data_IF_741722862718
#
_entry.id   IF_741722862718
#
_cell.length_a   1.000
_cell.length_b   1.000
_cell.length_c   1.000
_cell.angle_alpha   90.00
_cell.angle_beta   90.00
_cell.angle_gamma   90.00
#
_symmetry.space_group_name_H-M   'P 1'
#
loop_
_entity.id
_entity.type
_entity.pdbx_description
1 polymer ?
#
# COMPACT_ATOMS: atom_id res chain seq x y z
N UNK A 1 1.74 -4.75 -10.40
CA UNK A 1 0.68 -3.28 -10.43
C UNK A 1 1.22 -2.10 -11.42
N UNK A 2 0.42 -2.58 -12.76
CA UNK A 2 0.04 -1.43 -13.93
C UNK A 2 -0.78 -0.40 -13.98
N UNK A 3 -0.22 0.56 -14.54
CA UNK A 3 -1.34 2.10 -14.74
C UNK A 3 -2.23 1.84 -15.24
N UNK A 4 -3.19 0.95 -15.22
CA UNK A 4 -4.61 0.70 -15.45
C UNK A 4 -5.20 0.39 -14.63
N UNK A 5 -4.88 0.15 -13.14
CA UNK A 5 -5.80 0.27 -11.89
C UNK A 5 -5.82 1.42 -11.00
N UNK A 6 -5.77 2.67 -11.87
CA UNK A 6 -5.90 4.02 -11.35
C UNK A 6 -7.57 4.19 -11.48
N UNK A 7 -7.82 4.88 -10.45
CA UNK A 7 -9.38 5.26 -10.35
C UNK A 7 -9.79 6.51 -10.60
N UNK A 8 -8.70 7.19 -11.13
CA UNK A 8 -8.75 8.63 -11.97
C UNK A 8 -7.64 8.49 -13.33
N UNK A 9 -7.79 8.82 -14.27
CA UNK A 9 -7.03 8.98 -15.61
C UNK A 9 -6.21 10.12 -15.32
N UNK A 10 -5.91 11.04 -14.89
CA UNK A 10 -4.98 12.32 -14.54
C UNK A 10 -4.55 12.01 -13.09
N UNK A 11 -4.38 10.91 -12.24
CA UNK A 11 -3.36 10.34 -11.31
C UNK A 11 -2.80 9.15 -11.51
N UNK A 12 -1.96 8.83 -12.45
CA UNK A 12 -1.18 7.79 -12.76
C UNK A 12 0.07 7.52 -11.70
N UNK A 13 0.48 6.29 -11.59
CA UNK A 13 1.47 5.99 -10.57
C UNK A 13 2.84 6.56 -11.46
N UNK A 14 3.14 6.16 -12.52
CA UNK A 14 4.09 7.09 -13.66
C UNK A 14 4.31 8.31 -13.05
N UNK A 15 3.67 9.67 -12.53
CA UNK A 15 3.45 10.89 -12.38
C UNK A 15 4.38 10.90 -10.57
N UNK A 16 4.31 9.61 -9.92
CA UNK A 16 4.63 9.65 -8.47
C UNK A 16 6.01 8.93 -8.99
N UNK A 17 7.42 9.67 -8.46
CA UNK A 17 8.38 8.62 -8.78
C UNK A 17 8.70 7.64 -7.36
N UNK A 18 7.87 7.87 -6.39
CA UNK A 18 7.76 7.06 -5.42
C UNK A 18 6.40 7.05 -4.61
N UNK A 19 5.73 5.70 -3.81
CA UNK A 19 4.40 5.73 -3.20
C UNK A 19 5.10 4.83 -2.03
N UNK A 20 4.23 5.00 -1.09
CA UNK A 20 4.02 4.38 0.06
C UNK A 20 3.11 3.33 -0.17
N UNK A 21 3.47 1.73 0.41
CA UNK A 21 2.82 0.79 -0.04
C UNK A 21 2.41 0.35 1.42
N UNK A 22 0.83 0.16 1.57
CA UNK A 22 0.60 -0.77 2.82
C UNK A 22 0.12 -1.96 2.37
N UNK A 23 0.00 -2.83 3.73
CA UNK A 23 -0.82 -4.58 3.84
C UNK A 23 -0.95 -4.13 5.14
N UNK A 24 -2.49 -4.14 5.39
CA UNK A 24 -3.38 -4.29 6.23
C UNK A 24 -4.10 -5.85 6.52
N UNK A 25 -3.92 -6.54 7.66
CA UNK A 25 -4.89 -7.69 8.11
C UNK A 25 -5.92 -7.20 9.07
N UNK A 26 -7.19 -6.82 8.95
CA UNK A 26 -8.64 -6.67 9.11
C UNK A 26 -9.44 -7.48 9.93
N UNK A 27 -9.79 -7.82 10.84
CA UNK A 27 -10.51 -8.90 11.81
C UNK A 27 -12.08 -8.29 11.23
N UNK A 28 -12.30 -7.48 11.21
CA UNK A 28 -13.57 -6.76 10.63
C UNK A 28 -13.88 -7.02 9.25
N UNK A 29 -13.21 -7.01 8.72
CA UNK A 29 -13.15 -7.57 7.05
C UNK A 29 -13.39 -5.48 6.36
N UNK A 30 -13.25 -5.04 7.03
CA UNK A 30 -13.44 -3.34 6.53
C UNK A 30 -11.95 -2.98 6.08
N UNK A 31 -12.03 -2.09 4.75
CA UNK A 31 -10.99 -1.83 4.21
C UNK A 31 -10.28 -0.39 4.65
N UNK A 32 -11.36 0.20 5.73
CA UNK A 32 -10.74 1.36 6.11
C UNK A 32 -9.99 0.97 7.65
N UNK A 33 -8.39 1.34 8.21
CA UNK A 33 -7.88 1.52 8.98
C UNK A 33 -8.87 1.60 10.76
N UNK A 34 -9.13 0.16 11.69
CA UNK A 34 -9.64 0.13 12.74
C UNK A 34 -8.67 -0.14 13.54
N UNK A 35 -8.59 0.95 15.12
CA UNK A 35 -8.19 -0.07 16.02
C UNK A 35 -8.00 -1.65 16.39
N UNK A 36 -6.81 -2.12 16.40
CA UNK A 36 -6.37 -3.52 16.73
C UNK A 36 -6.51 -4.17 15.45
N UNK A 37 -6.58 -3.32 14.02
CA UNK A 37 -6.18 -4.14 12.66
C UNK A 37 -4.42 -4.25 12.75
N UNK A 38 -3.85 -5.21 12.13
CA UNK A 38 -2.56 -5.55 12.21
C UNK A 38 -2.25 -4.73 10.62
N UNK A 39 -1.23 -4.02 10.41
CA UNK A 39 -0.63 -3.24 9.36
C UNK A 39 0.91 -3.32 9.30
N UNK A 40 1.19 -2.93 8.37
CA UNK A 40 2.27 -2.58 7.72
C UNK A 40 2.80 -1.13 6.77
N UNK A 41 3.20 -0.02 6.51
CA UNK A 41 3.98 0.72 5.79
C UNK A 41 4.92 0.85 5.17
N UNK A 42 5.38 0.90 4.40
CA UNK A 42 6.50 0.57 2.97
C UNK A 42 6.85 1.90 2.82
N UNK A 43 7.51 3.24 2.83
CA UNK A 43 7.74 3.99 2.70
C UNK A 43 8.55 4.26 1.46
N UNK A 44 8.60 5.16 0.58
CA UNK A 44 9.81 5.61 -0.44
C UNK A 44 10.08 4.30 -2.09
N UNK A 45 9.11 3.98 -1.74
CA UNK A 45 8.85 2.29 -3.21
C UNK A 45 8.73 3.04 -4.14
N UNK A 46 9.89 2.59 -5.14
CA UNK A 46 10.25 3.63 -6.52
C UNK A 46 9.24 2.39 -7.48
N UNK A 47 8.33 2.94 -8.45
CA UNK A 47 7.06 2.48 -8.93
C UNK A 47 7.60 1.62 -10.04
N UNK A 48 9.24 2.23 -10.57
CA UNK A 48 9.67 1.74 -11.70
C UNK A 48 10.57 -0.04 -11.19
N UNK A 49 10.20 -0.20 -9.88
CA UNK A 49 10.86 -1.58 -9.48
C UNK A 49 10.63 -2.74 -9.88
N UNK A 50 10.99 -3.48 -9.87
CA UNK A 50 10.49 -5.27 -11.12
C UNK A 50 10.67 -6.02 -9.60
N UNK A 51 11.67 -6.35 -8.85
CA UNK A 51 11.32 -7.24 -7.72
C UNK A 51 10.28 -7.50 -6.88
N UNK A 52 10.09 -7.96 -5.89
CA UNK A 52 9.16 -8.12 -5.27
C UNK A 52 9.32 -6.98 -4.18
N UNK A 53 8.54 -7.07 -3.06
CA UNK A 53 8.70 -6.53 -2.19
C UNK A 53 8.04 -7.23 -0.92
N UNK A 54 8.70 -7.36 0.13
CA UNK A 54 8.84 -8.17 1.39
C UNK A 54 8.19 -7.26 2.11
N UNK A 55 6.97 -7.52 2.77
CA UNK A 55 5.74 -7.09 3.52
C UNK A 55 5.84 -7.72 4.70
N UNK A 56 6.60 -7.35 6.16
CA UNK A 56 6.15 -8.02 6.89
C UNK A 56 5.12 -7.19 8.01
N UNK A 57 3.99 -8.12 8.52
CA UNK A 57 3.03 -7.45 9.69
C UNK A 57 3.56 -6.90 10.53
N UNK A 58 3.89 -6.07 11.35
CA UNK A 58 4.82 -6.06 12.60
C UNK A 58 3.96 -5.35 13.46
N UNK A 59 3.21 -4.45 12.72
CA UNK A 59 2.13 -3.46 13.40
C UNK A 59 0.64 -2.87 14.39
N UNK A 60 0.49 -3.12 15.31
CA UNK A 60 -1.09 -2.73 15.48
C UNK A 60 -1.69 -1.22 15.32
N UNK A 61 -2.50 -1.62 14.48
CA UNK A 61 -3.18 0.02 14.43
C UNK A 61 -3.88 0.45 15.66
N UNK A 62 -3.73 1.93 16.66
CA UNK A 62 -3.86 2.50 17.68
C UNK A 62 -4.95 2.50 17.80
#
# INVERSE_FOLDING_TARGET
>A
LDDSMGMLPSMKLSMFPKVIVGARISRSGNALAQSGDLQVLANGIDVARKQPIDLVIDSVVP
#
